data_IF_437735053216
#
_entry.id   IF_437735053216
#
_cell.length_a   1.000
_cell.length_b   1.000
_cell.length_c   1.000
_cell.angle_alpha   90.00
_cell.angle_beta   90.00
_cell.angle_gamma   90.00
#
_symmetry.space_group_name_H-M   'P 1'
#
loop_
_entity.id
_entity.type
_entity.pdbx_description
1 polymer ?
#
# COMPACT_ATOMS: atom_id res chain seq x y z
N UNK A 1 30.93 -21.20 -0.70
CA UNK A 1 30.53 -19.66 -1.29
C UNK A 1 30.09 -19.05 -0.22
N UNK A 2 30.49 -17.63 0.03
CA UNK A 2 29.89 -16.56 1.13
C UNK A 2 28.55 -15.85 0.47
N UNK A 3 27.77 -16.28 0.87
CA UNK A 3 26.46 -15.27 0.94
C UNK A 3 26.86 -13.93 1.65
N UNK A 4 27.10 -12.93 0.86
CA UNK A 4 27.14 -11.18 1.95
C UNK A 4 25.94 -10.95 2.11
N UNK A 5 25.31 -11.91 3.25
CA UNK A 5 23.60 -11.22 3.43
C UNK A 5 24.79 -9.57 3.95
N UNK A 6 24.24 -8.48 2.99
CA UNK A 6 23.86 -6.88 3.52
C UNK A 6 23.04 -6.85 4.84
N UNK A 7 23.60 -6.70 6.11
CA UNK A 7 22.58 -6.59 7.23
C UNK A 7 22.24 -4.95 6.86
N UNK A 8 21.00 -5.00 6.94
CA UNK A 8 19.96 -4.00 6.91
C UNK A 8 19.12 -4.03 7.79
N UNK A 9 19.56 -3.29 9.03
CA UNK A 9 18.41 -3.36 10.37
C UNK A 9 17.40 -2.83 9.77
N UNK A 10 16.55 -3.57 9.80
CA UNK A 10 14.85 -3.59 10.19
C UNK A 10 14.73 -5.23 10.02
N UNK A 11 13.37 -6.06 11.06
CA UNK A 11 12.90 -7.12 10.68
C UNK A 11 12.69 -7.20 9.70
N UNK A 12 12.87 -8.17 8.92
CA UNK A 12 12.63 -8.06 7.20
C UNK A 12 11.91 -9.62 7.24
N UNK A 13 10.67 -9.37 7.88
CA UNK A 13 9.71 -9.80 7.70
C UNK A 13 9.30 -10.16 6.14
N UNK A 14 9.45 -11.31 5.34
CA UNK A 14 9.31 -11.70 3.87
C UNK A 14 7.93 -11.26 3.48
N UNK A 15 7.34 -10.55 2.59
CA UNK A 15 6.24 -9.92 2.26
C UNK A 15 6.33 -10.66 0.76
N UNK A 16 5.06 -11.50 0.65
CA UNK A 16 4.63 -12.31 -0.96
C UNK A 16 3.18 -11.69 -1.14
N UNK A 17 3.25 -11.39 -2.75
CA UNK A 17 2.78 -10.73 -3.44
C UNK A 17 1.73 -11.86 -4.61
N UNK A 18 0.95 -11.45 -5.02
CA UNK A 18 0.48 -12.53 -6.08
C UNK A 18 0.52 -11.53 -7.33
N UNK A 19 0.94 -12.29 -8.37
CA UNK A 19 1.02 -11.53 -9.53
C UNK A 19 -0.13 -12.22 -10.36
N UNK A 20 -0.21 -10.36 -11.27
CA UNK A 20 -1.47 -10.68 -12.02
C UNK A 20 -0.95 -10.54 -13.93
N UNK A 21 -1.55 -10.11 -14.50
CA UNK A 21 -1.31 -10.09 -15.66
C UNK A 21 -2.40 -8.60 -15.99
N UNK A 22 -1.55 -7.84 -17.16
CA UNK A 22 -1.82 -6.52 -17.15
C UNK A 22 -3.41 -6.13 -16.84
N UNK A 23 -4.71 -6.91 -17.39
CA UNK A 23 -5.93 -7.21 -17.34
C UNK A 23 -6.55 -7.32 -15.81
N UNK A 24 -5.76 -7.34 -14.78
CA UNK A 24 -6.14 -7.00 -13.59
C UNK A 24 -5.82 -9.40 -13.45
N UNK A 25 -6.24 -10.27 -14.16
CA UNK A 25 -6.25 -11.85 -13.99
C UNK A 25 -5.06 -12.42 -13.39
N UNK A 26 -5.19 -12.85 -12.08
CA UNK A 26 -4.39 -13.52 -11.21
C UNK A 26 -3.75 -14.87 -12.16
N UNK A 27 -2.09 -14.70 -11.95
CA UNK A 27 -1.80 -15.82 -12.41
C UNK A 27 -1.07 -16.91 -12.03
N UNK A 28 -1.72 -16.87 -10.81
CA UNK A 28 -1.24 -18.36 -9.61
C UNK A 28 0.31 -18.60 -9.32
N UNK A 29 0.48 -17.20 -9.90
CA UNK A 29 2.47 -17.15 -9.57
C UNK A 29 2.17 -16.35 -7.94
N UNK A 30 3.14 -16.62 -6.87
CA UNK A 30 3.56 -15.69 -5.48
C UNK A 30 4.96 -15.29 -6.23
N UNK A 31 5.12 -14.19 -5.36
CA UNK A 31 6.67 -13.60 -5.74
C UNK A 31 6.99 -12.86 -4.43
N UNK A 32 8.07 -12.70 -3.74
CA UNK A 32 8.41 -11.63 -2.86
C UNK A 32 8.75 -10.47 -3.07
N UNK A 33 7.55 -9.21 -2.35
CA UNK A 33 7.32 -7.79 -2.76
C UNK A 33 8.27 -6.87 -3.13
N UNK A 34 9.61 -6.79 -3.01
CA UNK A 34 10.80 -6.70 -3.49
C UNK A 34 11.68 -6.59 -4.38
N UNK A 35 11.22 -8.48 -5.30
CA UNK A 35 12.00 -9.21 -5.86
C UNK A 35 11.84 -8.03 -7.62
N UNK A 36 12.76 -8.41 -7.90
CA UNK A 36 12.19 -7.50 -9.30
C UNK A 36 10.67 -8.18 -10.17
N UNK A 37 10.56 -7.55 -10.78
CA UNK A 37 9.43 -7.86 -11.66
C UNK A 37 9.66 -7.50 -13.23
N UNK A 38 9.48 -9.08 -13.94
CA UNK A 38 9.35 -9.03 -15.27
C UNK A 38 8.30 -8.42 -16.14
N UNK A 39 8.60 -7.82 -17.16
CA UNK A 39 7.68 -7.18 -17.92
C UNK A 39 6.17 -8.28 -18.33
N UNK A 40 5.65 -7.25 -18.41
CA UNK A 40 3.75 -8.11 -17.68
C UNK A 40 3.72 -8.49 -16.73
N UNK A 41 4.08 -8.66 -15.74
CA UNK A 41 4.17 -9.21 -13.89
C UNK A 41 3.98 -7.67 -13.17
N UNK A 42 2.45 -7.88 -12.93
CA UNK A 42 1.45 -6.45 -12.35
C UNK A 42 1.44 -7.04 -10.88
N UNK A 43 0.83 -6.33 -9.73
CA UNK A 43 0.76 -6.94 -8.35
C UNK A 43 -0.41 -5.65 -7.79
N UNK A 44 -1.39 -5.66 -6.94
CA UNK A 44 -2.14 -5.13 -6.42
C UNK A 44 -1.74 -4.10 -5.45
N UNK A 45 -1.88 -3.20 -5.28
CA UNK A 45 -1.76 -2.04 -4.64
C UNK A 45 -2.41 -0.90 -4.39
N UNK A 46 -2.79 -0.77 -3.20
CA UNK A 46 -3.44 0.11 -2.52
C UNK A 46 -3.13 1.89 -1.77
N UNK A 47 -4.02 2.59 -2.14
CA UNK A 47 -3.98 3.92 -2.15
C UNK A 47 -4.90 4.51 -1.17
N UNK A 48 -5.01 5.19 0.24
CA UNK A 48 -5.60 5.02 0.89
C UNK A 48 -6.02 6.79 0.49
N UNK A 49 -6.71 7.29 0.55
CA UNK A 49 -7.47 8.61 0.63
C UNK A 49 -8.54 8.89 1.85
N UNK A 50 -7.97 9.76 2.50
CA UNK A 50 -8.09 10.46 3.95
C UNK A 50 -8.43 11.82 3.82
N UNK A 51 -10.11 12.13 4.15
CA UNK A 51 -10.00 13.45 4.00
C UNK A 51 -10.90 13.71 5.38
N UNK A 52 -10.68 15.09 5.70
CA UNK A 52 -11.15 15.58 7.24
C UNK A 52 -12.82 16.16 7.13
N UNK A 53 -13.84 16.18 7.88
CA UNK A 53 -15.23 16.03 7.62
C UNK A 53 -14.77 18.24 7.34
N UNK A 54 -15.72 18.16 6.29
CA UNK A 54 -16.02 19.39 5.67
C UNK A 54 -16.82 20.23 6.92
N UNK A 55 -15.85 21.36 7.80
CA UNK A 55 -16.90 22.03 8.56
C UNK A 55 -16.10 23.53 8.68
N UNK A 56 -17.15 24.30 9.14
CA UNK A 56 -18.19 24.30 9.27
C UNK A 56 -19.30 23.98 7.95
N UNK A 57 -19.99 23.01 7.24
CA UNK A 57 -20.61 23.34 5.96
C UNK A 57 -20.20 22.56 5.21
N UNK A 58 -20.75 21.89 4.03
CA UNK A 58 -20.42 21.41 2.99
C UNK A 58 -20.13 23.22 1.92
N UNK A 59 -19.08 23.53 1.28
CA UNK A 59 -18.96 24.54 0.61
C UNK A 59 -18.59 26.11 1.37
N UNK A 60 -18.86 26.14 2.69
CA UNK A 60 -17.72 26.73 3.30
C UNK A 60 -15.96 26.94 3.57
N UNK A 61 -16.05 25.29 3.56
CA UNK A 61 -14.33 25.07 3.25
C UNK A 61 -14.03 24.00 2.93
N UNK A 62 -12.92 23.49 2.14
CA UNK A 62 -12.95 22.47 1.51
C UNK A 62 -12.24 21.63 2.76
N UNK A 63 -12.97 20.33 3.09
CA UNK A 63 -12.15 19.51 3.91
C UNK A 63 -10.94 18.67 3.59
N UNK A 64 -9.84 18.37 4.10
CA UNK A 64 -8.61 18.52 3.69
C UNK A 64 -8.18 16.92 3.40
N UNK A 65 -7.19 16.70 3.12
CA UNK A 65 -6.62 15.76 2.44
C UNK A 65 -5.58 15.09 3.27
N UNK A 66 -5.45 13.76 3.61
CA UNK A 66 -3.90 13.38 4.73
C UNK A 66 -3.37 12.90 3.51
N UNK A 67 -2.06 13.50 3.59
CA UNK A 67 -0.59 13.38 3.17
C UNK A 67 0.25 12.88 3.98
N UNK A 68 1.24 11.78 3.94
CA UNK A 68 2.35 11.24 5.12
C UNK A 68 3.88 11.55 4.37
N UNK A 69 4.67 12.01 5.02
CA UNK A 69 6.01 12.34 4.40
C UNK A 69 6.72 11.23 4.91
N UNK A 70 7.22 9.88 4.02
CA UNK A 70 7.97 8.41 4.18
C UNK A 70 9.08 9.40 5.15
N UNK A 71 9.26 8.09 6.05
CA UNK A 71 10.30 8.03 6.99
C UNK A 71 11.81 8.18 6.39
N UNK A 72 12.65 8.89 6.94
CA UNK A 72 14.18 8.95 6.10
C UNK A 72 14.55 7.08 5.49
N UNK A 73 13.93 6.45 6.73
CA UNK A 73 14.92 4.89 6.64
C UNK A 73 14.07 3.90 5.38
N UNK A 74 12.81 4.51 4.43
CA UNK A 74 12.31 4.16 3.61
C UNK A 74 12.98 3.58 2.59
N UNK A 75 12.80 2.38 2.04
CA UNK A 75 13.67 1.66 1.14
C UNK A 75 13.74 2.39 -0.36
N UNK A 76 11.83 3.38 -0.17
CA UNK A 76 11.53 3.93 -1.53
C UNK A 76 11.60 5.61 -1.50
N UNK A 77 11.76 6.43 -1.84
CA UNK A 77 11.04 7.87 -1.66
C UNK A 77 11.46 8.39 -0.53
N UNK A 78 12.52 7.74 0.47
CA UNK A 78 12.55 8.79 1.80
C UNK A 78 12.71 10.09 1.78
N UNK A 79 11.79 10.53 2.67
CA UNK A 79 11.44 11.73 3.17
C UNK A 79 10.55 12.71 1.63
N UNK A 80 10.17 11.91 0.48
CA UNK A 80 8.94 12.81 -0.02
C UNK A 80 7.89 12.23 0.75
N UNK A 81 6.70 13.09 -0.07
CA UNK A 81 5.20 13.24 0.29
C UNK A 81 4.30 12.02 -0.51
N UNK A 82 3.71 10.95 -0.25
CA UNK A 82 3.01 9.99 -0.31
C UNK A 82 1.67 10.02 0.11
N UNK A 83 0.36 9.14 -0.47
CA UNK A 83 -0.74 8.78 0.04
C UNK A 83 -0.06 7.33 1.16
N UNK A 84 -0.85 7.23 2.34
CA UNK A 84 -0.87 6.07 2.92
C UNK A 84 -1.34 4.54 2.18
N UNK A 85 -0.42 3.73 2.55
CA UNK A 85 -0.60 2.42 1.45
C UNK A 85 0.11 1.40 1.32
N UNK A 86 0.29 0.70 0.64
CA UNK A 86 0.84 -0.48 0.05
C UNK A 86 0.39 -1.55 -0.96
N UNK A 87 1.17 -2.38 -1.13
CA UNK A 87 1.36 -4.02 -1.68
C UNK A 87 0.23 -4.36 -0.91
N UNK A 88 -0.97 -5.07 -1.78
CA UNK A 88 -1.57 -6.06 -0.94
C UNK A 88 -0.93 -7.67 -1.11
N UNK A 89 -0.66 -7.94 0.57
CA UNK A 89 0.03 -9.63 0.47
C UNK A 89 -0.90 -10.38 -0.62
N UNK A 90 -0.05 -11.19 -0.68
CA UNK A 90 -0.79 -12.95 -1.17
C UNK A 90 -2.22 -13.50 -0.25
N UNK A 91 -3.20 -13.55 -0.74
CA UNK A 91 -4.17 -14.32 -0.20
C UNK A 91 -5.02 -12.87 0.68
N UNK A 92 -4.22 -11.51 0.45
CA UNK A 92 -5.06 -10.90 1.52
C UNK A 92 -6.04 -10.11 0.18
N UNK A 93 -7.05 -9.56 0.76
CA UNK A 93 -8.10 -8.63 -0.05
C UNK A 93 -7.76 -6.94 -0.30
N UNK A 94 -7.83 -5.94 -0.70
CA UNK A 94 -7.68 -4.96 -1.30
C UNK A 94 -8.02 -4.13 -0.18
N UNK A 95 -10.00 -4.64 1.09
CA UNK A 95 -9.91 -3.85 1.69
C UNK A 95 -8.98 -4.02 3.07
N UNK A 96 -8.64 -5.73 3.19
CA UNK A 96 -7.47 -5.91 4.33
C UNK A 96 -6.32 -5.65 4.28
N UNK A 97 -6.01 -5.29 3.40
CA UNK A 97 -4.63 -3.93 2.94
C UNK A 97 -4.76 -2.82 3.34
N UNK A 98 -5.89 -2.22 2.86
CA UNK A 98 -5.75 -1.36 3.26
C UNK A 98 -5.97 -0.48 4.96
N UNK A 99 -7.18 -1.77 5.80
CA UNK A 99 -7.04 -1.38 6.98
C UNK A 99 -5.54 -2.02 7.76
N UNK A 100 -4.42 -2.92 7.41
CA UNK A 100 -3.81 -3.62 7.63
C UNK A 100 -2.52 -2.21 7.86
N UNK A 101 -2.40 -1.42 6.19
CA UNK A 101 -1.56 -0.39 5.97
C UNK A 101 -2.08 0.97 6.75
N UNK A 102 -3.37 1.23 7.02
CA UNK A 102 -3.90 2.38 7.69
C UNK A 102 -2.83 2.28 9.14
N UNK A 103 -3.41 0.66 9.66
CA UNK A 103 -2.68 0.45 11.00
C UNK A 103 -1.42 0.35 11.41
N UNK A 104 -0.32 -0.15 10.27
CA UNK A 104 1.04 -0.31 10.19
C UNK A 104 1.69 1.18 10.47
N UNK A 105 1.38 2.27 9.46
CA UNK A 105 2.02 3.42 9.16
C UNK A 105 1.48 4.66 10.53
N UNK A 106 0.01 4.32 10.29
CA UNK A 106 -0.39 6.09 10.90
C UNK A 106 -0.85 5.32 12.66
N UNK A 107 -1.27 4.21 12.56
CA UNK A 107 -2.09 3.58 14.06
C UNK A 107 -3.39 3.81 13.91
N UNK A 108 -3.89 3.99 12.76
CA UNK A 108 -5.26 4.36 12.49
C UNK A 108 -5.94 2.86 12.40
N UNK A 109 -6.96 2.34 13.52
CA UNK A 109 -7.74 1.11 13.72
C UNK A 109 -8.98 1.67 13.13
N UNK A 110 -9.27 0.73 11.82
CA UNK A 110 -10.51 0.84 10.91
C UNK A 110 -10.78 -0.48 11.08
N UNK A 111 -12.44 -0.81 10.14
CA UNK A 111 -12.95 -1.83 9.70
C UNK A 111 -13.38 -1.95 8.86
N UNK A 112 -12.83 -3.12 7.79
CA UNK A 112 -13.40 -3.00 6.15
C UNK A 112 -14.72 -2.46 5.50
N UNK A 113 -15.11 -2.04 6.75
CA UNK A 113 -16.73 -1.52 6.01
C UNK A 113 -16.88 0.36 6.38
N UNK A 114 -15.86 0.52 7.25
CA UNK A 114 -15.38 1.90 7.17
C UNK A 114 -14.75 2.83 5.97
N UNK A 115 -14.45 1.35 5.05
CA UNK A 115 -13.86 2.02 3.97
C UNK A 115 -14.74 2.18 2.40
N UNK A 116 -14.67 3.22 1.91
CA UNK A 116 -15.69 2.91 0.38
C UNK A 116 -13.93 2.71 -0.64
N UNK A 117 -14.78 1.64 -1.93
CA UNK A 117 -14.08 1.96 -2.62
C UNK A 117 -14.24 3.32 -3.71
N UNK A 118 -13.29 3.85 -3.65
CA UNK A 118 -13.09 5.31 -4.76
C UNK A 118 -13.08 4.88 -6.13
N UNK A 119 -11.73 4.02 -6.86
CA UNK A 119 -11.83 3.54 -7.78
C UNK A 119 -11.03 2.04 -8.14
N UNK A 120 -10.82 1.28 -8.86
CA UNK A 120 -10.44 0.18 -9.02
C UNK A 120 -9.97 0.03 -10.53
N UNK A 121 -8.29 0.06 -10.67
CA UNK A 121 -7.85 0.51 -11.71
C UNK A 121 -7.08 -0.67 -12.34
N UNK A 122 -8.24 -1.11 -13.36
CA UNK A 122 -7.73 -2.62 -14.12
C UNK A 122 -6.94 -2.02 -15.26
N UNK A 123 -5.45 -1.95 -15.60
CA UNK A 123 -4.16 -1.24 -16.14
C UNK A 123 -4.27 -1.90 -17.42
#
# INVERSE_FOLDING_TARGET
>A
MTLSAKNWGCDHFMEYIDVYTRDGIPTGKIKEKHEAKLPGEYFRHVLIIMKTADFPVPGEGAGMYIVQQRSLKARYYAGKWDMTGGGVRSGETPGEAAVRELSEELGIVVKPQDLKLAFDLKI
#
